data_IF_247700856539
#
_entry.id   IF_247700856539
#
_cell.length_a   1.000
_cell.length_b   1.000
_cell.length_c   1.000
_cell.angle_alpha   90.00
_cell.angle_beta   90.00
_cell.angle_gamma   90.00
#
_symmetry.space_group_name_H-M   'P 1'
#
loop_
_entity.id
_entity.type
_entity.pdbx_description
1 polymer ?
#
# COMPACT_ATOMS: atom_id res chain seq x y z
N UNK A 1 1.50 -7.94 13.11
CA UNK A 1 0.70 -7.24 12.35
C UNK A 1 -0.22 -7.94 13.09
N UNK A 2 -1.20 -6.70 13.13
CA UNK A 2 -2.95 -6.43 14.35
C UNK A 2 -3.95 -6.62 13.51
N UNK A 3 -4.94 -6.62 13.67
CA UNK A 3 -6.06 -6.63 12.96
C UNK A 3 -6.34 -4.98 12.23
N UNK A 4 -6.67 -4.65 10.85
CA UNK A 4 -6.60 -3.80 10.47
C UNK A 4 -5.50 -2.74 10.70
N UNK A 5 -4.22 -3.57 10.90
CA UNK A 5 -2.75 -2.84 10.20
C UNK A 5 -3.08 -2.30 8.44
N UNK A 6 -2.34 -1.20 8.74
CA UNK A 6 -2.44 -0.41 6.96
C UNK A 6 -1.25 -0.93 6.55
N UNK A 7 -1.43 -1.25 5.18
CA UNK A 7 0.09 -2.26 4.66
C UNK A 7 0.27 -1.00 3.43
N UNK A 8 1.06 -0.20 3.12
CA UNK A 8 1.61 0.30 1.82
C UNK A 8 1.73 -0.97 0.72
N UNK A 9 1.09 -0.96 -0.32
CA UNK A 9 1.53 -1.34 -2.00
C UNK A 9 1.47 -1.10 -2.94
N UNK A 10 1.45 -1.43 -3.99
CA UNK A 10 1.36 -1.18 -5.43
C UNK A 10 0.00 -1.97 -6.31
N UNK A 11 -0.96 -1.40 -6.82
CA UNK A 11 -1.79 -2.82 -7.40
C UNK A 11 -1.25 -2.67 -8.81
N UNK A 12 0.27 -2.26 -9.20
CA UNK A 12 1.18 -2.80 -10.32
C UNK A 12 2.18 -3.96 -9.82
N UNK A 13 1.72 -5.23 -8.92
CA UNK A 13 2.36 -6.53 -8.71
C UNK A 13 1.60 -7.45 -9.12
N UNK A 14 2.17 -8.52 -8.57
CA UNK A 14 1.96 -10.17 -8.77
C UNK A 14 0.53 -10.41 -7.41
N UNK A 15 -0.63 -10.65 -7.98
CA UNK A 15 -1.85 -10.58 -6.80
C UNK A 15 -1.50 -11.41 -6.06
N UNK A 16 -0.28 -12.13 -5.50
CA UNK A 16 0.01 -12.77 -3.85
C UNK A 16 0.38 -11.27 -3.22
N UNK A 17 1.07 -10.27 -3.41
CA UNK A 17 1.47 -9.60 -2.67
C UNK A 17 0.59 -8.59 -2.14
N UNK A 18 -0.85 -8.38 -2.58
CA UNK A 18 -2.43 -8.08 -1.90
C UNK A 18 -2.63 -9.26 -0.83
N UNK A 19 -2.89 -10.50 -1.22
CA UNK A 19 -3.18 -11.79 -1.12
C UNK A 19 -2.98 -12.02 0.57
N UNK A 20 -1.60 -11.98 0.45
CA UNK A 20 -1.04 -11.99 1.67
C UNK A 20 -1.42 -10.81 3.31
N UNK A 21 -1.71 -9.52 2.87
CA UNK A 21 -1.91 -8.71 3.11
C UNK A 21 -3.38 -9.10 3.85
N UNK A 22 -4.04 -9.44 3.00
CA UNK A 22 -5.46 -9.66 3.48
C UNK A 22 -5.80 -10.99 4.34
N UNK A 23 -5.09 -11.94 3.90
CA UNK A 23 -4.68 -13.09 5.05
C UNK A 23 -4.61 -12.84 6.19
N UNK A 24 -3.30 -11.96 6.04
CA UNK A 24 -3.21 -11.39 7.80
C UNK A 24 -4.10 -10.34 8.57
N UNK A 25 -5.15 -10.34 7.95
CA UNK A 25 -6.30 -9.14 7.91
C UNK A 25 -6.09 -7.80 8.25
N UNK A 26 -5.23 -7.11 7.31
CA UNK A 26 -4.26 -6.18 7.25
C UNK A 26 -5.22 -5.41 6.07
N UNK A 27 -5.02 -4.19 6.20
CA UNK A 27 -5.72 -3.42 4.92
C UNK A 27 -4.65 -2.66 3.65
N UNK A 28 -4.72 -3.41 2.52
CA UNK A 28 -3.79 -2.90 1.15
C UNK A 28 -4.06 -1.84 1.16
N UNK A 29 -3.00 -0.49 1.46
CA UNK A 29 -3.42 0.91 0.80
C UNK A 29 -2.35 0.85 -0.75
N UNK A 30 -3.33 1.01 -1.51
CA UNK A 30 -2.26 1.12 -2.53
C UNK A 30 -1.83 2.37 -3.22
N UNK A 31 -0.59 2.36 -3.41
CA UNK A 31 0.10 3.81 -4.20
C UNK A 31 0.09 3.56 -5.50
N UNK A 32 0.70 4.36 -6.12
CA UNK A 32 0.68 4.04 -7.51
C UNK A 32 2.37 3.96 -8.32
N UNK A 33 2.82 3.58 -9.17
CA UNK A 33 3.93 3.11 -9.55
C UNK A 33 4.55 4.73 -10.53
N UNK A 34 6.13 4.63 -10.07
CA UNK A 34 6.93 5.23 -11.32
C UNK A 34 6.67 4.65 -12.39
N UNK A 35 6.45 5.42 -13.60
CA UNK A 35 5.92 4.64 -14.85
C UNK A 35 7.48 4.54 -15.73
N UNK A 36 8.26 4.57 -15.29
CA UNK A 36 9.44 4.23 -15.79
C UNK A 36 10.09 3.35 -15.37
N UNK A 37 9.74 2.70 -13.89
CA UNK A 37 10.71 1.69 -13.28
C UNK A 37 9.54 0.60 -13.15
N UNK A 38 8.39 0.58 -13.10
CA UNK A 38 7.07 -0.03 -12.82
C UNK A 38 7.41 -0.07 -11.27
N UNK A 39 8.10 0.32 -10.05
CA UNK A 39 7.90 0.21 -9.02
C UNK A 39 7.55 1.17 -8.00
N UNK A 40 6.82 1.22 -6.99
CA UNK A 40 6.16 1.97 -6.15
C UNK A 40 6.68 3.56 -6.36
N UNK A 41 5.96 4.68 -6.83
CA UNK A 41 6.63 6.13 -6.55
C UNK A 41 6.76 6.57 -4.78
N UNK A 42 8.16 6.60 -4.44
CA UNK A 42 8.52 7.20 -3.29
C UNK A 42 8.16 8.48 -3.32
N UNK A 43 7.75 9.51 -4.09
CA UNK A 43 6.96 10.84 -4.11
C UNK A 43 5.82 10.89 -3.23
N UNK A 44 4.74 9.82 -3.79
CA UNK A 44 3.30 9.72 -3.21
C UNK A 44 3.26 8.87 -1.65
N UNK A 45 4.63 8.30 -1.23
CA UNK A 45 4.65 7.91 0.05
C UNK A 45 4.12 8.85 0.96
N UNK A 46 4.46 9.92 1.40
CA UNK A 46 4.70 10.99 2.35
C UNK A 46 2.85 11.31 1.69
N UNK A 47 2.27 11.45 1.30
CA UNK A 47 0.94 11.77 0.65
C UNK A 47 0.02 10.84 1.55
N UNK A 48 0.50 8.91 1.00
CA UNK A 48 -0.10 8.35 1.22
C UNK A 48 -0.08 7.87 2.69
N UNK A 49 0.67 8.50 3.47
CA UNK A 49 1.18 8.68 5.30
C UNK A 49 0.18 9.23 5.50
N UNK A 50 0.29 10.73 4.87
CA UNK A 50 -0.85 11.94 5.33
C UNK A 50 -2.04 11.15 5.76
N UNK A 51 -2.94 11.30 4.33
CA UNK A 51 -4.04 10.52 4.17
C UNK A 51 -4.54 9.67 4.91
N UNK A 52 -3.42 8.67 5.25
CA UNK A 52 -3.86 7.50 6.59
C UNK A 52 -4.12 7.98 7.75
N UNK A 53 -3.16 9.03 8.20
CA UNK A 53 -3.07 9.65 9.44
C UNK A 53 -4.41 10.61 10.00
N UNK A 54 -4.66 11.26 8.87
CA UNK A 54 -6.25 11.65 8.80
C UNK A 54 -7.49 11.31 8.66
N UNK A 55 -7.08 9.47 8.57
CA UNK A 55 -8.80 9.01 8.01
C UNK A 55 -8.69 8.03 9.76
N UNK A 56 -7.80 8.31 10.67
CA UNK A 56 -7.93 7.98 12.18
C UNK A 56 -8.62 8.36 13.16
#
# INVERSE_FOLDING_TARGET
>A
IDQRDLVITTPFSFVASSNVILFERAVPVFVDIDPVTGNIDPALISEAVNDLESSV
#
